data_IF_207019770975
#
_entry.id   IF_207019770975
#
_cell.length_a   1.000
_cell.length_b   1.000
_cell.length_c   1.000
_cell.angle_alpha   90.00
_cell.angle_beta   90.00
_cell.angle_gamma   90.00
#
_symmetry.space_group_name_H-M   'P 1'
#
loop_
_entity.id
_entity.type
_entity.pdbx_description
1 polymer ?
#
# COMPACT_ATOMS: atom_id res chain seq x y z
N UNK A 1 -3.87 24.27 -9.62
CA UNK A 1 -2.89 23.44 -9.70
C UNK A 1 -1.68 24.34 -9.96
N UNK A 2 -0.92 23.81 -9.73
CA UNK A 2 0.66 24.29 -10.06
C UNK A 2 1.05 23.91 -11.61
N UNK A 3 2.02 24.59 -12.46
CA UNK A 3 2.38 23.89 -13.88
C UNK A 3 3.37 22.57 -13.66
N UNK A 4 3.80 22.47 -12.15
CA UNK A 4 4.42 21.12 -12.01
C UNK A 4 3.33 20.07 -11.64
N UNK A 5 2.24 20.14 -11.55
CA UNK A 5 1.07 19.40 -11.30
C UNK A 5 0.47 18.65 -12.60
N UNK A 6 0.77 20.14 -13.61
CA UNK A 6 0.16 19.52 -14.79
C UNK A 6 1.01 18.77 -15.62
N UNK A 7 2.51 19.19 -15.63
CA UNK A 7 3.36 18.66 -15.53
C UNK A 7 3.16 16.79 -15.74
N UNK A 8 3.21 16.67 -13.96
CA UNK A 8 3.77 14.89 -13.70
C UNK A 8 1.67 14.18 -14.43
N UNK A 9 0.93 15.29 -14.06
CA UNK A 9 -0.33 14.47 -14.34
C UNK A 9 -0.29 13.93 -16.46
N UNK A 10 0.29 15.04 -17.07
CA UNK A 10 0.76 14.97 -18.45
C UNK A 10 1.60 13.81 -18.66
N UNK A 11 2.83 13.78 -17.72
CA UNK A 11 3.34 12.59 -17.88
C UNK A 11 2.90 11.37 -16.96
N UNK A 12 1.89 11.01 -16.36
CA UNK A 12 1.19 9.78 -16.10
C UNK A 12 0.07 9.63 -17.32
N UNK A 13 -0.11 10.58 -17.99
CA UNK A 13 -0.91 9.80 -19.58
C UNK A 13 -0.22 9.62 -20.25
N UNK A 14 0.78 10.06 -20.48
CA UNK A 14 1.82 9.58 -21.46
C UNK A 14 2.61 8.63 -21.37
N UNK A 15 2.97 8.38 -19.74
CA UNK A 15 3.56 7.15 -19.77
C UNK A 15 2.36 6.01 -19.73
N UNK A 16 0.69 6.08 -19.17
CA UNK A 16 -0.27 5.03 -19.93
C UNK A 16 -0.24 5.06 -20.96
N UNK A 17 -0.09 6.20 -21.59
CA UNK A 17 0.32 5.16 -23.39
C UNK A 17 1.19 4.56 -23.86
N UNK A 18 2.52 4.93 -23.66
CA UNK A 18 3.83 3.82 -23.57
C UNK A 18 3.79 2.47 -22.74
N UNK A 19 2.81 2.67 -21.91
CA UNK A 19 2.75 1.20 -21.01
C UNK A 19 1.46 1.15 -20.99
N UNK A 20 0.77 0.01 -22.63
CA UNK A 20 -0.63 0.07 -22.64
C UNK A 20 -1.07 -1.22 -21.74
N UNK A 21 -0.09 -2.04 -21.50
CA UNK A 21 -0.24 -3.46 -20.62
C UNK A 21 -0.59 -3.17 -19.34
N UNK A 22 -0.11 -2.14 -18.44
CA UNK A 22 -0.41 -1.55 -17.20
C UNK A 22 -1.40 -0.94 -17.00
N UNK A 23 -1.58 0.13 -18.15
CA UNK A 23 -2.99 0.63 -18.09
C UNK A 23 -4.05 -0.24 -18.54
N UNK A 24 -4.10 -1.38 -19.49
CA UNK A 24 -5.33 -1.96 -19.43
C UNK A 24 -5.22 -2.95 -17.94
N UNK A 25 -4.31 -3.63 -17.32
CA UNK A 25 -4.71 -4.03 -16.11
C UNK A 25 -5.29 -3.31 -14.93
N UNK A 26 -4.89 -2.17 -15.09
CA UNK A 26 -5.23 -1.35 -14.19
C UNK A 26 -6.99 -0.76 -14.63
N UNK A 27 -7.25 -0.45 -15.88
CA UNK A 27 -8.74 -0.68 -16.11
C UNK A 27 -9.20 -2.12 -16.76
N UNK A 28 -8.90 -2.83 -16.45
CA UNK A 28 -9.65 -4.26 -17.22
C UNK A 28 -10.46 -4.68 -15.82
N UNK A 29 -10.32 -4.99 -14.71
CA UNK A 29 -11.31 -4.96 -13.83
C UNK A 29 -12.52 -3.86 -13.44
N UNK A 30 -12.17 -2.49 -14.19
CA UNK A 30 -13.35 -1.84 -14.30
C UNK A 30 -14.03 -1.98 -15.33
N UNK A 31 -13.80 -2.91 -16.28
CA UNK A 31 -14.30 -3.29 -17.66
C UNK A 31 -15.19 -4.36 -17.26
N UNK A 32 -14.38 -5.29 -16.17
CA UNK A 32 -15.52 -6.72 -15.69
C UNK A 32 -16.24 -5.96 -15.19
N UNK A 33 -16.19 -4.70 -13.63
CA UNK A 33 -17.57 -4.38 -13.46
C UNK A 33 -18.46 -3.72 -14.15
N UNK A 34 -18.10 -2.97 -15.27
CA UNK A 34 -19.12 -2.57 -16.00
C UNK A 34 -19.48 -3.46 -17.36
N UNK A 35 -18.95 -4.80 -17.64
CA UNK A 35 -19.54 -5.57 -18.46
C UNK A 35 -20.62 -6.59 -17.39
N UNK A 36 -20.65 -6.19 -16.14
CA UNK A 36 -21.19 -7.38 -15.07
C UNK A 36 -20.67 -9.21 -15.30
N UNK A 37 -19.21 -8.82 -14.74
CA UNK A 37 -18.93 -10.14 -15.25
C UNK A 37 -18.72 -11.10 -16.72
N UNK A 38 -18.96 -10.35 -17.51
CA UNK A 38 -19.34 -11.16 -18.94
C UNK A 38 -17.44 -11.43 -19.55
N UNK A 39 -16.36 -10.64 -18.60
CA UNK A 39 -15.33 -10.17 -19.44
C UNK A 39 -14.51 -10.44 -18.01
N UNK A 40 -14.05 -11.43 -17.14
CA UNK A 40 -12.84 -11.67 -16.22
C UNK A 40 -13.21 -12.57 -15.71
N UNK A 41 -12.10 -12.59 -14.48
CA UNK A 41 -12.19 -13.79 -13.81
C UNK A 41 -12.91 -13.00 -12.61
N UNK A 42 -13.92 -13.00 -11.90
CA UNK A 42 -14.38 -12.31 -10.66
C UNK A 42 -14.10 -12.96 -9.48
N UNK A 43 -13.09 -12.89 -8.98
CA UNK A 43 -12.98 -13.10 -6.94
C UNK A 43 -14.17 -11.93 -6.69
N UNK A 44 -14.41 -13.26 -5.70
CA UNK A 44 -15.71 -13.23 -5.29
C UNK A 44 -15.14 -13.21 -3.73
N UNK A 45 -15.06 -12.26 -2.47
CA UNK A 45 -14.17 -12.47 -1.49
C UNK A 45 -15.37 -13.82 -1.02
N UNK A 46 -16.41 -13.37 -0.78
CA UNK A 46 -17.53 -14.64 -0.26
C UNK A 46 -17.21 -16.14 -0.45
N UNK A 47 -17.16 -16.15 -1.21
CA UNK A 47 -16.38 -17.71 -2.37
C UNK A 47 -15.05 -18.03 -1.84
N UNK A 48 -14.01 -16.82 -2.10
CA UNK A 48 -13.29 -17.10 -3.08
C UNK A 48 -11.60 -16.95 -1.57
N UNK A 49 -12.61 -16.29 -0.64
CA UNK A 49 -11.18 -16.21 0.84
C UNK A 49 -12.32 -17.02 1.68
N UNK A 50 -11.12 -18.49 2.44
CA UNK A 50 -11.33 -19.42 2.94
C UNK A 50 -11.59 -18.72 4.59
N UNK A 51 -12.63 -19.47 5.41
CA UNK A 51 -12.91 -19.25 6.66
C UNK A 51 -11.25 -18.39 7.54
N UNK A 52 -11.12 -17.26 7.79
CA UNK A 52 -10.32 -16.43 8.82
C UNK A 52 -10.75 -16.69 10.57
N UNK A 53 -11.42 -17.94 10.63
CA UNK A 53 -11.71 -17.95 12.34
C UNK A 53 -10.21 -18.37 12.74
N UNK A 54 -9.87 -17.97 14.21
CA UNK A 54 -8.71 -17.98 15.07
C UNK A 54 -7.82 -16.81 14.07
N UNK A 55 -7.60 -16.57 13.36
CA UNK A 55 -6.42 -15.42 12.74
C UNK A 55 -6.98 -14.16 13.46
N UNK A 56 -5.72 -13.89 14.07
CA UNK A 56 -5.43 -13.00 14.22
C UNK A 56 -5.12 -11.45 13.04
N UNK A 57 -5.67 -9.98 12.91
CA UNK A 57 -5.59 -9.42 11.61
C UNK A 57 -5.35 -7.98 11.85
N UNK A 58 -4.12 -7.45 11.90
CA UNK A 58 -4.57 -6.04 12.32
C UNK A 58 -4.21 -5.64 10.53
N UNK A 59 -5.05 -4.55 10.98
CA UNK A 59 -5.18 -3.59 9.45
C UNK A 59 -4.99 -1.81 9.89
N UNK A 60 -3.85 -0.85 9.09
CA UNK A 60 -4.03 0.30 9.15
C UNK A 60 -4.82 1.37 8.90
N UNK A 61 -5.87 1.63 9.65
CA UNK A 61 -6.88 2.09 8.86
C UNK A 61 -8.01 2.67 9.76
N UNK A 62 -8.98 3.01 9.53
CA UNK A 62 -10.36 3.42 10.58
C UNK A 62 -11.20 1.97 10.92
N UNK A 63 -11.50 1.78 12.00
CA UNK A 63 -12.39 0.96 12.60
C UNK A 63 -14.36 1.36 12.08
N UNK A 64 -14.85 0.29 11.32
CA UNK A 64 -16.37 0.30 11.51
C UNK A 64 -17.14 -0.69 12.21
N UNK A 65 -18.02 -0.24 12.55
CA UNK A 65 -18.74 -1.46 13.67
C UNK A 65 -19.24 -2.68 12.87
N UNK A 66 -18.79 -3.64 13.47
CA UNK A 66 -19.31 -5.08 12.98
C UNK A 66 -19.80 -6.35 13.44
N UNK A 67 -20.05 -6.98 13.50
CA UNK A 67 -21.02 -8.21 14.55
C UNK A 67 -19.00 -9.04 14.77
N UNK A 68 -18.29 -8.81 14.32
CA UNK A 68 -16.75 -9.86 14.56
C UNK A 68 -16.26 -9.49 15.76
N UNK A 69 -15.50 -9.77 16.25
CA UNK A 69 -14.19 -9.00 17.24
C UNK A 69 -13.69 -7.52 16.36
N UNK A 70 -13.98 -6.75 16.28
CA UNK A 70 -13.19 -5.47 15.80
C UNK A 70 -12.72 -4.30 17.00
N UNK A 71 -11.63 -4.52 17.24
CA UNK A 71 -11.10 -3.37 18.19
C UNK A 71 -10.07 -2.61 17.10
N UNK A 72 -10.23 -1.28 18.25
CA UNK A 72 -9.45 -0.09 17.92
C UNK A 72 -8.72 0.02 18.56
N UNK A 73 -7.09 0.58 17.77
CA UNK A 73 -5.97 1.00 18.14
C UNK A 73 -5.74 2.30 17.49
N UNK A 74 -5.41 3.44 18.58
CA UNK A 74 -5.09 4.19 17.94
C UNK A 74 -3.68 4.42 17.44
N UNK A 75 -3.62 5.00 15.99
CA UNK A 75 -2.80 5.19 15.28
C UNK A 75 -2.13 6.33 14.19
N UNK A 76 -1.38 6.74 14.55
CA UNK A 76 -0.47 7.92 13.76
C UNK A 76 0.34 7.66 13.68
N UNK A 77 0.29 7.11 12.33
CA UNK A 77 1.71 6.78 11.21
C UNK A 77 2.66 8.03 10.87
N UNK A 78 2.16 9.06 11.37
CA UNK A 78 3.01 9.93 11.10
C UNK A 78 4.05 10.54 12.42
N UNK A 79 3.52 9.49 13.44
CA UNK A 79 4.64 9.37 14.52
C UNK A 79 5.18 8.67 15.35
N UNK A 80 6.12 8.35 15.27
CA UNK A 80 7.05 6.89 16.47
C UNK A 80 6.03 6.80 17.10
N UNK A 81 5.97 7.84 17.89
CA UNK A 81 5.39 7.83 19.91
C UNK A 81 4.29 6.90 19.35
N UNK A 82 3.51 8.08 18.78
CA UNK A 82 2.03 6.66 18.36
C UNK A 82 2.29 5.24 17.95
N UNK A 83 3.17 4.73 16.61
CA UNK A 83 3.62 3.94 16.45
C UNK A 83 3.90 2.99 17.41
N UNK A 84 4.98 3.43 18.13
CA UNK A 84 5.35 2.62 19.12
C UNK A 84 4.08 2.05 20.16
N UNK A 85 3.51 3.04 20.47
CA UNK A 85 2.52 2.79 21.51
C UNK A 85 1.21 1.73 21.45
N UNK A 86 1.03 2.00 19.76
CA UNK A 86 -0.24 1.31 19.06
C UNK A 86 0.56 -0.50 19.36
N UNK A 87 1.92 -0.86 18.72
CA UNK A 87 2.72 -1.87 18.90
C UNK A 87 2.92 -2.31 20.33
N UNK A 88 2.80 -1.47 21.13
CA UNK A 88 2.61 -1.87 22.43
C UNK A 88 1.37 -2.36 23.15
N UNK A 89 0.67 -1.99 22.56
CA UNK A 89 -0.98 -2.35 22.86
C UNK A 89 -1.22 -3.50 22.43
N UNK A 90 -1.34 -3.36 20.94
CA UNK A 90 -1.19 -4.94 20.24
C UNK A 90 -0.75 -6.02 20.80
N UNK A 91 0.62 -5.88 21.17
CA UNK A 91 1.54 -6.66 22.30
C UNK A 91 1.43 -7.51 23.14
N UNK A 92 0.23 -6.51 24.56
CA UNK A 92 -0.22 -6.74 25.33
C UNK A 92 -1.58 -7.45 25.66
N UNK A 93 -2.16 -7.02 24.43
CA UNK A 93 -3.22 -8.23 24.18
C UNK A 93 -3.46 -9.66 23.24
N UNK A 94 -2.07 -9.42 22.03
CA UNK A 94 -2.20 -10.53 21.50
C UNK A 94 -0.82 -11.13 21.47
N UNK A 95 -0.80 -12.33 21.17
CA UNK A 95 0.70 -12.94 21.14
C UNK A 95 0.76 -14.07 19.86
N UNK A 96 0.35 -13.47 18.99
CA UNK A 96 -0.05 -13.98 17.25
C UNK A 96 -0.71 -12.70 16.62
N UNK A 97 -0.06 -12.64 15.79
CA UNK A 97 -0.42 -11.90 14.22
C UNK A 97 0.04 -12.83 12.95
N UNK A 98 -1.82 -12.82 12.27
CA UNK A 98 -1.42 -14.05 10.82
C UNK A 98 -1.37 -12.99 9.57
N UNK A 99 -2.27 -11.80 9.97
CA UNK A 99 -2.18 -11.03 8.93
C UNK A 99 -1.81 -9.31 9.11
N UNK A 100 -1.24 -8.77 8.41
CA UNK A 100 -0.64 -7.38 8.76
C UNK A 100 -1.27 -6.69 7.13
N UNK A 101 -1.99 -5.88 7.35
CA UNK A 101 -2.62 -5.05 5.90
C UNK A 101 -2.18 -3.53 6.06
N UNK A 102 -0.94 -3.04 5.78
CA UNK A 102 -0.46 -1.43 5.32
C UNK A 102 -1.43 -1.21 4.45
N UNK A 103 -3.02 -0.24 5.26
CA UNK A 103 -3.38 -0.10 3.88
C UNK A 103 -3.82 1.28 4.36
N UNK A 104 -3.48 2.19 5.75
CA UNK A 104 -3.48 3.22 5.43
C UNK A 104 -2.83 4.27 4.71
N UNK A 105 -2.79 5.57 4.33
CA UNK A 105 -1.79 6.44 3.69
C UNK A 105 -2.98 7.86 3.38
N UNK A 106 -1.68 9.01 2.91
CA UNK A 106 -2.25 10.39 2.93
C UNK A 106 -1.70 10.82 1.65
N UNK A 107 -2.29 11.20 0.92
CA UNK A 107 -1.93 11.54 -0.64
C UNK A 107 -2.53 13.45 -0.91
N UNK A 108 -1.92 14.23 -1.72
CA UNK A 108 -2.18 15.26 -1.95
C UNK A 108 -1.64 16.11 -1.04
N UNK A 109 -1.12 15.81 0.08
CA UNK A 109 -0.81 16.63 1.38
C UNK A 109 0.17 18.04 0.81
N UNK A 110 -0.02 19.46 1.41
CA UNK A 110 1.02 20.43 0.99
C UNK A 110 2.16 19.48 1.78
N UNK A 111 3.20 20.23 1.14
CA UNK A 111 5.06 19.99 1.30
C UNK A 111 4.88 20.50 2.76
N UNK A 112 4.59 19.29 3.72
CA UNK A 112 5.29 19.27 5.23
C UNK A 112 5.58 18.85 5.56
N UNK A 113 6.34 18.28 6.76
CA UNK A 113 7.32 17.10 7.67
C UNK A 113 6.29 16.57 8.82
N UNK A 114 7.06 15.13 8.72
CA UNK A 114 6.51 14.94 10.04
C UNK A 114 7.46 15.26 11.46
N UNK A 115 6.37 15.07 12.55
CA UNK A 115 7.94 15.35 13.87
C UNK A 115 9.39 15.27 13.48
N UNK A 116 9.46 13.68 13.35
CA UNK A 116 10.50 13.40 12.80
C UNK A 116 11.32 13.99 11.80
N UNK A 117 10.84 14.88 10.72
CA UNK A 117 11.00 15.61 9.55
C UNK A 117 11.22 14.77 8.21
N UNK A 118 10.71 13.60 8.07
CA UNK A 118 10.11 13.16 6.89
C UNK A 118 9.86 14.53 6.00
N UNK A 119 9.18 13.89 4.53
CA UNK A 119 8.22 14.18 3.83
C UNK A 119 6.86 13.40 4.19
N UNK A 120 5.99 14.48 4.64
CA UNK A 120 4.78 13.73 5.60
C UNK A 120 4.30 12.60 4.36
N UNK A 121 4.14 12.57 3.10
CA UNK A 121 3.47 11.23 2.34
C UNK A 121 4.46 9.91 2.35
N UNK A 122 5.87 10.12 2.42
CA UNK A 122 7.21 9.70 2.80
C UNK A 122 6.62 8.57 4.26
N UNK A 123 6.64 9.46 4.85
CA UNK A 123 7.03 9.34 6.34
C UNK A 123 6.09 8.62 7.10
N UNK A 124 4.95 9.57 6.26
CA UNK A 124 3.10 8.52 6.64
C UNK A 124 3.39 7.39 5.80
N UNK A 125 3.55 7.04 4.64
CA UNK A 125 3.19 6.13 4.24
C UNK A 125 3.78 4.70 3.97
N UNK A 126 5.18 4.71 4.51
CA UNK A 126 6.33 4.47 3.81
C UNK A 126 7.02 4.15 5.68
N UNK A 127 7.50 4.90 5.82
CA UNK A 127 8.44 5.40 6.98
C UNK A 127 7.62 4.46 8.38
N UNK A 128 6.47 4.81 8.54
CA UNK A 128 5.82 4.88 10.01
C UNK A 128 4.76 3.31 9.92
N UNK A 129 4.45 2.64 8.45
CA UNK A 129 4.63 1.30 8.57
C UNK A 129 5.54 0.71 8.43
N UNK A 130 6.63 0.97 8.16
CA UNK A 130 8.25 0.04 8.25
C UNK A 130 8.52 -0.07 9.96
N UNK A 131 8.28 0.97 10.80
CA UNK A 131 8.28 0.83 11.59
C UNK A 131 7.28 -0.12 12.70
N UNK A 132 6.23 0.04 12.46
CA UNK A 132 5.06 -0.63 12.68
C UNK A 132 5.32 -2.29 12.80
N UNK A 133 6.10 -2.62 11.38
CA UNK A 133 6.21 -3.73 10.76
C UNK A 133 7.22 -4.48 11.73
N UNK A 134 8.62 -3.89 12.06
CA UNK A 134 9.68 -3.88 12.28
C UNK A 134 9.35 -4.17 14.08
N UNK A 135 8.47 -3.66 14.62
CA UNK A 135 8.12 -3.72 15.44
C UNK A 135 7.15 -5.02 16.14
N UNK A 136 6.18 -5.30 15.22
CA UNK A 136 5.30 -5.94 14.88
C UNK A 136 6.06 -7.82 14.22
N UNK A 137 7.30 -7.65 13.92
CA UNK A 137 7.70 -8.45 13.52
C UNK A 137 8.20 -10.03 14.04
N UNK A 138 8.98 -9.51 15.55
CA UNK A 138 8.97 -10.74 16.33
C UNK A 138 7.48 -11.63 16.81
N UNK A 139 6.67 -11.18 16.24
CA UNK A 139 4.87 -11.50 16.55
C UNK A 139 4.25 -12.70 15.53
N UNK A 140 4.66 -11.86 14.20
CA UNK A 140 4.40 -12.64 13.15
C UNK A 140 5.68 -13.69 12.87
N UNK A 141 6.62 -13.35 13.05
CA UNK A 141 7.38 -15.06 13.13
C UNK A 141 7.57 -15.74 14.15
N UNK A 142 6.79 -15.51 15.50
CA UNK A 142 6.33 -16.36 16.13
C UNK A 142 5.32 -16.99 16.34
N UNK A 143 4.20 -16.23 15.15
CA UNK A 143 2.65 -16.85 14.52
C UNK A 143 3.35 -17.88 13.74
N UNK A 144 4.22 -17.65 12.36
CA UNK A 144 4.69 -18.49 11.99
C UNK A 144 5.32 -19.99 12.63
N UNK A 145 6.18 -19.80 13.74
CA UNK A 145 6.90 -21.05 14.35
C UNK A 145 5.77 -21.87 15.39
N UNK A 146 4.73 -20.83 15.84
CA UNK A 146 3.70 -22.03 16.56
C UNK A 146 3.05 -22.64 15.37
N UNK A 147 2.27 -22.27 14.40
CA UNK A 147 1.76 -22.76 13.14
C UNK A 147 2.46 -24.38 12.77
N UNK A 148 3.79 -23.99 12.41
CA UNK A 148 4.72 -24.47 12.21
C UNK A 148 5.19 -26.07 13.04
N UNK A 149 4.84 -25.48 14.56
CA UNK A 149 5.49 -26.84 15.62
C UNK A 149 3.95 -27.08 15.92
N UNK A 150 2.56 -26.64 15.52
CA UNK A 150 1.67 -27.70 14.96
C UNK A 150 1.32 -28.80 13.80
N UNK A 151 1.99 -28.54 13.31
CA UNK A 151 2.25 -29.32 12.10
C UNK A 151 1.55 -29.10 10.80
N UNK A 152 0.82 -27.96 10.97
CA UNK A 152 0.39 -26.99 9.85
C UNK A 152 1.20 -26.59 8.99
N UNK A 153 1.19 -25.76 8.03
CA UNK A 153 2.04 -24.64 6.69
C UNK A 153 1.55 -23.32 7.56
N UNK A 154 2.47 -22.82 7.54
CA UNK A 154 2.52 -21.54 7.90
C UNK A 154 1.80 -20.17 6.63
N UNK A 155 0.39 -19.98 6.96
CA UNK A 155 0.81 -18.89 6.25
C UNK A 155 -0.34 -17.59 6.96
N UNK A 156 1.50 -16.91 7.07
CA UNK A 156 1.08 -15.27 7.87
C UNK A 156 2.25 -14.52 6.91
N UNK A 157 1.15 -13.42 6.42
CA UNK A 157 0.98 -12.54 5.47
C UNK A 157 1.13 -10.99 5.71
N UNK A 158 2.23 -10.49 5.19
CA UNK A 158 1.99 -8.72 5.42
C UNK A 158 1.64 -8.03 3.77
N UNK A 159 0.76 -7.84 3.61
CA UNK A 159 0.19 -7.02 2.67
C UNK A 159 0.29 -5.15 2.72
N UNK A 160 1.16 -5.03 1.17
CA UNK A 160 1.07 -3.38 1.68
C UNK A 160 0.48 -2.70 0.35
N UNK A 161 -0.15 -1.93 0.69
CA UNK A 161 -1.06 -1.08 -0.14
C UNK A 161 0.15 0.34 -0.93
N UNK A 162 0.33 -0.32 -2.17
CA UNK A 162 0.91 0.75 -3.42
C UNK A 162 -0.37 1.60 -4.04
N UNK A 163 0.58 2.36 -5.22
CA UNK A 163 -0.45 2.78 -6.11
C UNK A 163 -0.13 2.80 -7.31
N UNK A 164 -0.82 2.67 -8.63
CA UNK A 164 -0.03 3.34 -9.90
C UNK A 164 0.51 4.81 -10.06
N UNK A 165 0.49 5.54 -8.82
CA UNK A 165 1.25 6.53 -8.45
C UNK A 165 2.65 6.08 -8.69
N UNK A 166 3.30 5.42 -8.20
CA UNK A 166 4.79 5.02 -8.04
C UNK A 166 5.23 5.23 -9.46
N UNK A 167 4.90 4.73 -10.73
CA UNK A 167 5.38 5.58 -11.90
C UNK A 167 5.71 6.89 -12.11
N UNK A 168 5.40 7.68 -10.97
CA UNK A 168 5.65 9.28 -10.73
C UNK A 168 6.65 9.83 -9.56
N UNK A 169 6.89 8.77 -9.26
CA UNK A 169 8.28 8.07 -8.55
C UNK A 169 10.12 8.87 -8.82
N UNK A 170 10.54 9.72 -7.92
CA UNK A 170 12.06 9.90 -8.85
C UNK A 170 12.61 7.97 -8.63
N UNK A 171 13.22 8.70 -9.70
CA UNK A 171 13.84 7.07 -10.11
C UNK A 171 15.48 6.84 -9.41
N UNK A 172 15.72 7.64 -8.40
CA UNK A 172 16.83 7.59 -8.00
C UNK A 172 16.83 7.29 -6.25
N UNK A 173 17.76 6.54 -5.76
CA UNK A 173 17.87 6.48 -3.97
C UNK A 173 17.59 7.34 -3.45
N UNK A 174 18.26 8.26 -3.67
CA UNK A 174 18.47 10.08 -3.33
C UNK A 174 17.36 10.69 -3.53
N UNK A 175 16.72 10.39 -4.60
CA UNK A 175 15.41 11.18 -4.68
C UNK A 175 14.33 11.16 -4.05
N UNK A 176 14.12 9.74 -3.67
CA UNK A 176 13.13 8.78 -2.51
C UNK A 176 13.60 9.65 -1.23
N UNK A 177 14.57 8.94 -0.88
CA UNK A 177 14.67 9.44 0.62
C UNK A 177 14.99 11.17 1.28
N UNK A 178 15.54 11.83 -0.01
CA UNK A 178 15.58 13.19 0.78
C UNK A 178 14.42 14.09 0.74
N UNK A 179 14.42 14.51 2.41
CA UNK A 179 12.62 15.42 2.46
C UNK A 179 13.35 16.51 1.69
N UNK A 180 14.30 17.14 1.75
CA UNK A 180 14.55 18.68 0.65
C UNK A 180 14.00 18.27 -0.58
N UNK A 181 14.38 17.14 -1.30
CA UNK A 181 14.34 16.88 -2.30
C UNK A 181 12.85 16.63 -3.19
N UNK A 182 12.00 15.92 -2.09
CA UNK A 182 10.87 15.57 -2.02
C UNK A 182 10.04 16.68 -1.82
N UNK A 183 10.32 17.41 -0.98
CA UNK A 183 9.52 18.70 -0.91
C UNK A 183 9.36 19.88 -2.00
N UNK A 184 10.70 19.98 -2.95
CA UNK A 184 10.68 20.47 -4.14
C UNK A 184 9.77 19.78 -4.85
N UNK A 185 9.77 18.67 -4.61
CA UNK A 185 8.87 18.26 -5.96
C UNK A 185 7.23 18.82 -6.08
N UNK A 186 6.57 17.70 -6.88
CA UNK A 186 4.99 18.21 -7.17
C UNK A 186 4.57 17.05 -5.78
N UNK A 187 3.43 17.69 -5.85
CA UNK A 187 2.41 16.56 -4.55
C UNK A 187 2.52 14.87 -4.77
N UNK A 188 2.48 14.89 -6.42
CA UNK A 188 1.87 13.23 -7.03
C UNK A 188 3.71 12.58 -7.29
N UNK A 189 4.55 13.94 -7.21
CA UNK A 189 6.27 13.00 -6.98
C UNK A 189 6.39 12.69 -5.82
N UNK A 190 5.63 13.54 -4.60
CA UNK A 190 5.82 13.09 -3.22
C UNK A 190 5.17 11.49 -2.97
N UNK A 191 4.07 11.60 -3.32
CA UNK A 191 3.11 10.53 -3.41
C UNK A 191 3.75 9.67 -3.94
N UNK A 192 4.14 9.14 -5.18
CA UNK A 192 4.65 8.60 -5.98
C UNK A 192 6.08 8.04 -5.10
N UNK A 193 6.84 8.47 -4.77
CA UNK A 193 7.94 8.12 -4.27
C UNK A 193 7.55 6.84 -3.23
N UNK A 194 6.66 7.70 -2.16
CA UNK A 194 6.18 6.49 -1.38
C UNK A 194 5.35 5.43 -1.62
N UNK A 195 4.83 5.49 -3.01
CA UNK A 195 4.40 4.08 -3.60
C UNK A 195 5.11 3.52 -3.95
N UNK A 196 6.32 4.02 -4.49
CA UNK A 196 7.64 3.17 -5.04
C UNK A 196 8.07 2.55 -3.88
N UNK A 197 8.43 3.22 -2.61
CA UNK A 197 8.63 2.55 -1.65
C UNK A 197 7.94 1.36 -1.11
N UNK A 198 6.95 1.54 -1.20
CA UNK A 198 5.94 0.41 -0.06
C UNK A 198 5.95 -0.86 -1.77
N UNK A 199 6.39 -0.60 -2.69
CA UNK A 199 6.77 -2.20 -3.66
C UNK A 199 8.53 -2.37 -3.21
N UNK A 200 9.47 -1.44 -2.98
CA UNK A 200 10.57 -2.08 -2.67
C UNK A 200 10.70 -2.46 -1.00
N UNK A 201 9.71 -1.95 0.02
CA UNK A 201 9.19 -2.81 1.48
C UNK A 201 8.82 -3.87 0.67
N UNK A 202 8.07 -4.24 0.11
CA UNK A 202 7.33 -5.71 0.51
C UNK A 202 8.14 -6.18 -0.21
N UNK A 203 9.27 -5.75 -1.63
CA UNK A 203 10.17 -7.30 -2.06
C UNK A 203 11.11 -7.41 -1.13
N UNK A 204 11.41 -6.30 -0.62
CA UNK A 204 12.58 -6.41 0.75
C UNK A 204 12.09 -7.22 1.75
N UNK A 205 11.30 -7.23 2.48
CA UNK A 205 10.76 -7.73 3.56
C UNK A 205 10.84 -9.61 2.79
N UNK A 206 10.07 -10.15 2.05
CA UNK A 206 9.82 -11.11 1.34
C UNK A 206 11.38 -11.92 1.73
N UNK A 207 12.46 -10.89 1.01
CA UNK A 207 14.17 -11.25 0.70
C UNK A 207 14.46 -11.49 1.93
N UNK A 208 14.25 -10.72 3.24
CA UNK A 208 14.71 -10.99 4.68
C UNK A 208 13.88 -12.03 5.54
N UNK A 209 12.60 -11.84 5.33
CA UNK A 209 12.09 -12.79 5.88
C UNK A 209 11.64 -13.76 4.91
N UNK A 210 11.67 -14.55 4.43
CA UNK A 210 10.88 -15.92 3.54
C UNK A 210 10.02 -16.61 3.98
N UNK A 211 9.59 -16.73 5.26
CA UNK A 211 8.86 -17.28 5.96
C UNK A 211 7.39 -16.96 5.86
N UNK A 212 7.37 -15.49 6.16
CA UNK A 212 6.17 -14.43 5.64
C UNK A 212 6.25 -13.96 4.49
N UNK A 213 4.82 -14.18 4.23
CA UNK A 213 4.47 -13.69 1.95
C UNK A 213 4.24 -12.06 2.44
N UNK A 214 5.31 -11.73 2.05
CA UNK A 214 5.08 -9.68 1.87
C UNK A 214 5.02 -9.86 0.15
N UNK A 215 3.71 -9.22 -0.17
CA UNK A 215 3.36 -9.09 -1.05
C UNK A 215 2.67 -7.00 -1.45
N UNK A 216 2.31 -6.54 -2.26
CA UNK A 216 2.34 -5.07 -2.36
C UNK A 216 1.54 -5.30 -3.46
N UNK A 217 0.11 -4.40 -3.33
CA UNK A 217 -0.84 -4.24 -4.34
C UNK A 217 -1.52 -2.95 -4.49
N UNK A 218 -2.03 -2.83 -5.79
CA UNK A 218 -2.41 -1.40 -6.76
C UNK A 218 -4.00 -1.78 -6.01
N UNK A 219 -4.86 -1.01 -5.06
CA UNK A 219 -6.31 -1.16 -5.16
C UNK A 219 -6.80 -0.70 -6.28
N UNK A 220 -6.68 -0.13 -7.78
CA UNK A 220 -7.25 0.51 -8.47
C UNK A 220 -7.20 1.50 -8.56
N UNK A 221 -7.89 2.52 -9.78
CA UNK A 221 -8.48 4.06 -9.24
C UNK A 221 -10.06 4.28 -8.55
N UNK A 222 -9.03 4.54 -7.62
CA UNK A 222 -10.37 4.61 -6.09
C UNK A 222 -11.01 5.71 -6.03
N UNK A 223 -12.20 5.76 -5.85
CA UNK A 223 -12.58 7.18 -5.48
C UNK A 223 -12.41 6.94 -3.91
N UNK A 224 -11.41 6.80 -3.21
CA UNK A 224 -10.87 6.85 -1.77
C UNK A 224 -11.37 8.97 -1.23
N UNK A 225 -11.72 8.90 0.31
CA UNK A 225 -11.69 10.46 0.45
C UNK A 225 -9.65 11.00 0.66
N UNK A 226 -9.19 9.94 0.29
CA UNK A 226 -7.95 10.95 -0.29
C UNK A 226 -7.67 11.81 -1.13
N UNK A 227 -8.68 11.70 -1.98
CA UNK A 227 -9.36 13.37 -2.86
C UNK A 227 -10.21 14.57 -1.94
N UNK A 228 -9.50 14.64 -0.62
CA UNK A 228 -10.39 16.10 -0.03
C UNK A 228 -9.26 17.17 0.04
N UNK A 229 -7.92 16.62 0.12
CA UNK A 229 -7.04 18.00 -0.30
C UNK A 229 -6.68 17.92 -1.75
N UNK A 230 -6.70 17.22 -3.15
CA UNK A 230 -6.86 18.10 -4.03
C UNK A 230 -8.40 18.25 -5.01
N UNK A 231 -9.53 17.84 -3.95
CA UNK A 231 -10.44 18.80 -4.35
C UNK A 231 -10.39 20.17 -3.47
N UNK A 232 -9.40 20.78 -2.83
CA UNK A 232 -9.39 22.24 -2.30
C UNK A 232 -8.25 22.96 -3.26
N UNK A 233 -8.03 22.18 -4.68
CA UNK A 233 -7.18 22.72 -5.48
C UNK A 233 -7.66 23.58 -6.55
N UNK A 234 -8.23 24.26 -6.64
CA UNK A 234 -9.08 25.15 -7.62
C UNK A 234 -10.28 24.92 -8.26
N UNK A 235 -11.15 25.49 -8.70
CA UNK A 235 -12.36 25.81 -9.40
C UNK A 235 -12.73 24.88 -10.68
N UNK A 236 -11.88 24.82 -11.53
CA UNK A 236 -11.64 24.12 -12.68
C UNK A 236 -11.41 22.56 -12.59
N UNK A 237 -10.41 22.32 -11.27
CA UNK A 237 -10.42 20.85 -11.45
C UNK A 237 -11.77 20.42 -10.40
N UNK A 238 -12.40 20.97 -9.76
CA UNK A 238 -13.87 20.48 -9.01
C UNK A 238 -15.04 19.93 -10.51
N UNK A 239 -15.18 20.40 -11.57
CA UNK A 239 -15.68 19.84 -12.28
C UNK A 239 -15.56 19.10 -13.26
N UNK A 240 -13.62 19.36 -13.47
CA UNK A 240 -13.29 18.38 -14.54
C UNK A 240 -13.01 16.98 -13.93
N UNK A 241 -12.67 16.85 -12.71
CA UNK A 241 -12.48 15.78 -11.82
C UNK A 241 -14.00 15.18 -11.39
N UNK A 242 -15.08 16.08 -11.25
CA UNK A 242 -16.38 15.56 -11.01
C UNK A 242 -17.43 14.75 -12.56
N UNK A 243 -17.04 15.52 -13.02
CA UNK A 243 -17.43 15.07 -14.71
C UNK A 243 -16.64 13.95 -15.25
N UNK A 244 -15.65 13.76 -14.87
CA UNK A 244 -14.60 13.05 -15.41
C UNK A 244 -14.09 11.83 -14.71
N UNK A 245 -14.34 12.15 -13.57
CA UNK A 245 -14.03 11.56 -12.47
C UNK A 245 -14.56 10.22 -11.86
N UNK A 246 -16.28 10.82 -11.78
CA UNK A 246 -17.26 10.12 -11.08
C UNK A 246 -17.31 8.69 -11.85
N UNK A 247 -16.68 8.36 -13.36
CA UNK A 247 -17.21 6.94 -14.11
C UNK A 247 -15.79 6.11 -14.35
N UNK A 248 -14.70 7.03 -13.55
CA UNK A 248 -13.46 5.66 -13.66
C UNK A 248 -13.16 5.74 -12.26
N UNK A 249 -13.62 6.11 -11.14
CA UNK A 249 -13.52 5.75 -9.99
C UNK A 249 -14.70 4.73 -9.10
N UNK A 250 -13.68 3.80 -8.88
CA UNK A 250 -14.22 2.76 -8.01
C UNK A 250 -14.72 2.69 -6.74
N UNK A 251 -16.08 2.09 -6.63
CA UNK A 251 -16.36 2.18 -4.94
C UNK A 251 -15.26 2.00 -3.79
N UNK A 252 -15.54 2.16 -2.86
CA UNK A 252 -14.59 1.54 -2.02
C UNK A 252 -14.39 0.15 -1.92
N UNK A 253 -15.75 -0.36 -2.00
CA UNK A 253 -15.81 -1.72 -1.85
C UNK A 253 -15.08 -2.56 -2.96
N UNK A 254 -14.98 -2.22 -4.56
CA UNK A 254 -14.25 -2.58 -5.58
C UNK A 254 -12.54 -2.08 -5.26
N UNK A 255 -12.01 -1.41 -4.63
CA UNK A 255 -11.00 -1.06 -3.89
C UNK A 255 -10.49 -1.72 -3.47
N UNK A 256 -11.10 -2.63 -2.15
CA UNK A 256 -10.83 -3.56 -1.27
C UNK A 256 -10.51 -5.03 -1.99
N UNK A 257 -11.16 -5.16 -3.21
CA UNK A 257 -11.03 -6.51 -3.54
C UNK A 257 -9.81 -7.10 -4.16
N UNK A 258 -8.72 -6.01 -4.69
CA UNK A 258 -7.01 -6.48 -4.31
C UNK A 258 -6.58 -7.21 -3.44
N UNK A 259 -6.83 -6.23 -2.62
CA UNK A 259 -6.16 -6.40 -0.93
C UNK A 259 -6.39 -7.85 -0.25
N UNK A 260 -7.91 -7.68 -0.62
CA UNK A 260 -8.45 -9.01 0.23
C UNK A 260 -8.05 -10.00 -1.17
N UNK A 261 -8.19 -10.01 -2.17
CA UNK A 261 -7.47 -11.18 -2.69
C UNK A 261 -6.07 -11.32 -2.66
N UNK A 262 -5.33 -10.55 -2.10
CA UNK A 262 -4.09 -10.99 -1.87
C UNK A 262 -3.77 -11.50 -0.23
N UNK A 263 -4.99 -11.35 0.18
CA UNK A 263 -4.90 -11.92 2.04
C UNK A 263 -5.58 -13.11 2.01
N UNK A 264 -6.78 -13.22 1.08
CA UNK A 264 -7.29 -14.55 1.32
C UNK A 264 -6.75 -15.71 0.26
N UNK A 265 -6.48 -15.35 -0.89
CA UNK A 265 -6.07 -16.18 -1.94
C UNK A 265 -5.52 -17.51 -1.57
N UNK A 266 -5.07 -18.50 -2.20
CA UNK A 266 -4.44 -19.64 -1.92
C UNK A 266 -2.46 -18.91 -1.87
N UNK A 267 -1.68 -19.38 -1.31
CA UNK A 267 -0.76 -19.45 -0.79
C UNK A 267 -0.17 -19.28 -2.53
N UNK A 268 -0.01 -20.48 -2.73
CA UNK A 268 0.72 -20.62 -3.75
C UNK A 268 0.36 -19.55 -5.43
N UNK A 269 -1.01 -18.93 -5.33
CA UNK A 269 -1.03 -17.92 -6.02
C UNK A 269 -0.26 -16.92 -6.14
N UNK A 270 0.07 -16.37 -5.15
CA UNK A 270 1.35 -15.68 -4.34
C UNK A 270 2.70 -15.63 -4.68
N UNK A 271 3.45 -14.68 -5.01
CA UNK A 271 5.02 -14.82 -5.29
C UNK A 271 5.38 -13.86 -4.31
N UNK A 272 6.25 -14.70 -3.62
CA UNK A 272 6.89 -13.66 -2.42
C UNK A 272 7.68 -12.83 -2.99
N UNK A 273 7.84 -11.13 -2.13
CA UNK A 273 7.60 -9.95 -2.84
C UNK A 273 7.79 -9.10 -4.60
N UNK A 274 6.10 -10.53 -4.54
CA UNK A 274 5.70 -9.64 -6.28
C UNK A 274 4.62 -8.48 -5.64
N UNK A 275 4.53 -7.84 -6.85
CA UNK A 275 3.69 -6.53 -7.07
C UNK A 275 2.50 -6.86 -7.76
N UNK A 276 0.90 -6.67 -7.19
CA UNK A 276 -0.14 -6.84 -8.13
C UNK A 276 -1.09 -5.66 -8.66
N UNK A 277 -1.97 -5.68 -9.50
CA UNK A 277 -2.81 -4.66 -10.46
C UNK A 277 -3.64 -5.52 -10.00
N UNK A 278 -5.22 -4.71 -9.81
CA UNK A 278 -6.61 -5.45 -9.63
C UNK A 278 -7.24 -6.50 -10.80
N UNK A 279 -7.39 -7.47 -10.61
CA UNK A 279 -7.43 -8.17 -9.38
C UNK A 279 -6.63 -9.40 -9.42
N UNK A 280 -5.42 -9.27 -8.78
CA UNK A 280 -4.65 -10.37 -8.63
C UNK A 280 -3.87 -10.48 -10.26
N UNK A 281 -3.71 -9.68 -10.48
CA UNK A 281 -2.62 -9.65 -11.91
C UNK A 281 -1.61 -8.91 -11.33
N UNK A 282 -0.20 -9.99 -11.23
CA UNK A 282 0.93 -10.16 -11.56
C UNK A 282 1.49 -9.02 -12.67
N UNK A 283 2.06 -7.74 -11.24
CA UNK A 283 2.81 -6.42 -12.59
C UNK A 283 4.53 -6.26 -11.91
N UNK A 284 5.06 -6.19 -13.13
CA UNK A 284 6.23 -5.82 -12.55
C UNK A 284 6.61 -4.28 -12.03
N UNK A 285 5.94 -3.87 -12.53
CA UNK A 285 6.12 -1.94 -12.23
C UNK A 285 7.01 -1.52 -13.09
N UNK A 286 7.59 -1.02 -12.76
CA UNK A 286 9.01 0.35 -13.55
C UNK A 286 10.21 -0.56 -13.46
N UNK A 287 11.15 -0.69 -14.45
CA UNK A 287 12.39 -0.82 -13.75
C UNK A 287 13.26 -0.47 -12.01
N UNK A 288 12.84 0.97 -11.97
CA UNK A 288 13.45 1.35 -10.51
C UNK A 288 12.92 0.62 -9.76
N UNK A 289 11.58 0.39 -9.59
CA UNK A 289 10.76 -0.34 -8.42
C UNK A 289 11.41 -2.17 -8.12
N UNK A 290 12.16 -2.53 -9.23
CA UNK A 290 12.28 -3.93 -9.28
C UNK A 290 14.35 -3.96 -9.02
N UNK A 291 14.93 -2.59 -8.70
CA UNK A 291 15.81 -2.43 -8.84
C UNK A 291 16.26 -3.08 -6.77
N UNK A 292 17.35 -4.08 -6.89
CA UNK A 292 16.98 -4.82 -5.73
C UNK A 292 18.37 -4.03 -4.71
N UNK A 293 19.25 -3.71 -5.54
CA UNK A 293 20.04 -2.44 -4.62
C UNK A 293 19.63 -1.30 -4.31
N UNK A 294 18.41 -1.10 -4.52
CA UNK A 294 17.83 0.19 -4.37
C UNK A 294 16.94 0.02 -2.88
N UNK A 295 15.83 -1.37 -3.20
CA UNK A 295 15.23 -1.86 -1.88
C UNK A 295 15.83 -1.87 -0.85
N UNK A 296 17.12 -2.62 -0.72
CA UNK A 296 18.26 -3.29 0.04
C UNK A 296 19.12 -1.52 0.88
N UNK A 297 18.98 -0.98 -0.01
CA UNK A 297 19.39 0.80 0.44
C UNK A 297 18.32 1.14 1.38
N UNK A 298 17.18 1.35 0.86
CA UNK A 298 16.03 1.61 1.54
C UNK A 298 15.93 1.23 2.72
N UNK A 299 15.91 -0.21 2.52
CA UNK A 299 15.36 -0.74 4.17
C UNK A 299 16.91 -0.47 5.36
N UNK A 300 17.90 -0.89 4.96
CA UNK A 300 18.90 -0.13 5.50
C UNK A 300 18.98 1.43 6.56
N UNK A 301 18.51 2.50 5.41
CA UNK A 301 18.34 3.75 5.25
C UNK A 301 16.74 3.77 6.48
N UNK A 302 15.80 3.23 5.80
CA UNK A 302 14.66 3.16 6.87
C UNK A 302 14.57 3.11 7.88
N UNK A 303 15.85 1.52 8.51
CA UNK A 303 15.81 0.85 9.76
C UNK A 303 17.04 1.99 10.49
N UNK A 304 17.75 2.37 9.98
CA UNK A 304 18.61 3.49 10.28
C UNK A 304 17.79 4.69 11.45
N UNK A 305 17.09 5.22 10.51
CA UNK A 305 16.04 6.51 10.90
C UNK A 305 14.87 6.34 11.52
N UNK A 306 14.55 5.06 11.83
CA UNK A 306 13.60 4.57 12.90
C UNK A 306 13.94 3.51 14.03
N UNK A 307 15.76 3.41 14.24
CA UNK A 307 16.19 3.33 15.23
C UNK A 307 16.42 4.32 16.44
N UNK A 308 15.75 5.43 16.69
CA UNK A 308 15.75 6.34 17.90
C UNK A 308 14.07 6.40 17.83
#
# INVERSE_FOLDING_TARGET
MDLRDLAAFSSFVTLGLRRPFEAWSSLGPTLNETTVGLLGSSFKPERDIPNLEGKTILVTGVAALFPTDIRYIPLDLASFKSIRAAAELFLAENDRLDLLILNAGTMGNPPTKTEEGFEVQLGTNHVGHFLLTKLLLPTLQKTVDHVRASGATPDVRVVTVSSAAHIMSPATFEGLTSTSSLLSGSTWHRYGASKAANIFFASELARRHPDILSVSVHPGAVNSDLYIHAKASGSFMKHTLTTIGSSFFRSTTSGALNTLWAVGTAKHQLVNGAYYTPIGLRCDGTEFVRDVEIARKLWEWTEEQSSE
#
